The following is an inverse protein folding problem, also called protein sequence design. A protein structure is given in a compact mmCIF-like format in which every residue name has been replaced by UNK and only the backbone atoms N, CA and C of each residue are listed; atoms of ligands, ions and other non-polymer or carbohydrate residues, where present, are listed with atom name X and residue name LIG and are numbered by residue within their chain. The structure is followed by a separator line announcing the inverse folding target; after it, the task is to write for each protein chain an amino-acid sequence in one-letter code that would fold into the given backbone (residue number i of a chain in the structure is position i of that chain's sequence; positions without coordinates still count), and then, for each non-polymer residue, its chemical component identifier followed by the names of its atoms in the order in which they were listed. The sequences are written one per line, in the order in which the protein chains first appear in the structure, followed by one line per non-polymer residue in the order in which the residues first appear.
data_IF_457046982663
#
_entry.id   IF_457046982663
#
_cell.length_a   1.000
_cell.length_b   1.000
_cell.length_c   1.000
_cell.angle_alpha   90.00
_cell.angle_beta   90.00
_cell.angle_gamma   90.00
#
_symmetry.space_group_name_H-M   'P 1'
#
loop_
_entity.id
_entity.type
_entity.pdbx_description
1 polymer ?
#
# COMPACT_ATOMS: atom_id res chain seq x y z
N UNK A 1 -16.74 -11.94 -22.23
CA UNK A 1 -15.24 -12.00 -21.28
C UNK A 1 -15.23 -10.88 -20.12
N UNK A 2 -15.38 -11.22 -19.04
CA UNK A 2 -15.48 -9.96 -18.18
C UNK A 2 -13.50 -9.47 -18.02
N UNK A 3 -13.60 -8.50 -18.34
CA UNK A 3 -12.58 -7.57 -18.15
C UNK A 3 -12.12 -7.77 -16.82
N UNK A 4 -10.29 -8.50 -16.73
CA UNK A 4 -10.27 -7.95 -15.69
C UNK A 4 -9.84 -6.91 -14.85
N UNK A 5 -10.18 -6.72 -13.55
CA UNK A 5 -10.10 -5.57 -12.77
C UNK A 5 -9.31 -5.33 -12.55
N UNK A 6 -8.38 -3.95 -13.08
CA UNK A 6 -7.30 -3.48 -12.93
C UNK A 6 -7.29 -2.09 -11.29
N UNK A 7 -6.94 -2.79 -9.99
CA UNK A 7 -7.38 -2.40 -9.03
C UNK A 7 -6.19 -1.13 -8.22
N UNK A 8 -6.47 0.16 -8.30
CA UNK A 8 -5.78 1.22 -7.74
C UNK A 8 -6.67 1.11 -5.72
N UNK A 9 -5.54 0.99 -5.24
CA UNK A 9 -5.72 1.06 -3.70
C UNK A 9 -5.15 2.21 -3.10
N UNK A 10 -6.26 2.82 -1.96
CA UNK A 10 -5.82 4.33 -1.51
C UNK A 10 -6.26 3.96 -0.18
N UNK A 11 -5.40 4.03 0.54
CA UNK A 11 -5.52 3.53 1.91
C UNK A 11 -5.15 5.44 3.42
N UNK A 12 -6.32 5.16 3.44
CA UNK A 12 -6.63 6.24 4.76
C UNK A 12 -5.68 5.76 5.93
N UNK A 13 -4.75 5.34 6.37
CA UNK A 13 -4.44 5.06 7.10
C UNK A 13 -4.63 5.12 8.62
N UNK A 14 -4.16 6.35 8.85
CA UNK A 14 -4.57 6.87 10.20
C UNK A 14 -6.43 6.85 10.56
N UNK A 15 -7.19 7.12 9.73
CA UNK A 15 -8.81 6.76 9.84
C UNK A 15 -8.98 5.13 9.80
N UNK A 16 -8.41 4.59 9.37
CA UNK A 16 -9.16 3.07 9.35
C UNK A 16 -7.79 2.50 10.38
N UNK A 17 -6.88 2.94 11.29
CA UNK A 17 -5.83 2.30 12.09
C UNK A 17 -6.76 3.04 13.59
N UNK A 18 -7.48 4.04 13.24
CA UNK A 18 -8.17 4.35 14.43
C UNK A 18 -9.52 3.57 14.41
N UNK A 19 -10.00 3.24 13.56
CA UNK A 19 -11.63 2.31 13.78
C UNK A 19 -10.98 1.19 13.76
N UNK A 20 -10.09 0.55 13.74
CA UNK A 20 -10.18 -0.84 13.89
C UNK A 20 -9.28 -0.67 15.81
N UNK A 21 -8.56 -0.11 15.59
CA UNK A 21 -8.26 0.31 17.25
C UNK A 21 -8.63 0.20 18.28
N UNK A 22 -10.35 1.14 18.04
CA UNK A 22 -10.75 1.22 18.82
C UNK A 22 -12.23 0.22 19.13
N UNK A 23 -12.79 -0.32 18.08
CA UNK A 23 -13.68 -0.93 17.72
C UNK A 23 -13.35 -2.39 17.87
N UNK A 24 -12.50 -3.23 17.55
CA UNK A 24 -11.83 -4.43 16.99
C UNK A 24 -11.21 -4.90 18.67
N UNK A 25 -9.75 -3.78 18.63
CA UNK A 25 -9.02 -4.26 19.60
C UNK A 25 -7.66 -4.66 18.82
N UNK A 26 -7.53 -4.63 18.25
CA UNK A 26 -6.41 -5.41 16.40
C UNK A 26 -5.68 -4.13 16.25
N UNK A 27 -4.43 -4.10 15.65
CA UNK A 27 -3.98 -3.09 14.25
C UNK A 27 -4.22 -3.88 13.33
N UNK A 28 -4.63 -2.39 12.07
CA UNK A 28 -4.47 -2.91 10.89
C UNK A 28 -3.89 -3.41 10.33
N UNK A 29 -4.35 -4.77 9.73
CA UNK A 29 -3.63 -5.52 8.42
C UNK A 29 -3.47 -5.09 7.14
N UNK A 30 -2.59 -4.49 6.79
CA UNK A 30 -2.76 -4.22 4.99
C UNK A 30 -3.01 -4.88 4.66
N UNK A 31 -2.01 -6.43 4.70
CA UNK A 31 -2.21 -7.31 3.69
C UNK A 31 -3.44 -8.21 4.07
N UNK A 32 -4.13 -8.24 4.45
CA UNK A 32 -5.39 -8.72 4.96
C UNK A 32 -6.25 -7.79 3.74
N UNK A 33 -6.02 -6.86 3.73
CA UNK A 33 -7.07 -5.97 2.94
C UNK A 33 -6.77 -6.12 1.48
N UNK A 34 -5.13 -6.06 0.92
CA UNK A 34 -4.68 -6.33 -0.12
C UNK A 34 -5.36 -7.51 -0.84
N UNK A 35 -5.19 -8.49 0.23
CA UNK A 35 -5.97 -9.84 0.21
C UNK A 35 -7.14 -10.04 -0.37
N UNK A 36 -8.18 -9.66 0.04
CA UNK A 36 -9.15 -9.09 -0.26
C UNK A 36 -9.53 -8.43 -2.12
N UNK A 37 -8.92 -7.83 -1.99
CA UNK A 37 -8.62 -7.03 -3.29
C UNK A 37 -8.14 -7.83 -4.47
N UNK A 38 -7.30 -7.97 -4.28
CA UNK A 38 -6.45 -9.83 -5.25
C UNK A 38 -7.71 -10.67 -5.98
N UNK A 39 -8.44 -10.96 -5.00
CA UNK A 39 -9.40 -11.80 -4.99
C UNK A 39 -10.46 -11.34 -6.34
N UNK A 40 -10.56 -10.02 -6.43
CA UNK A 40 -11.11 -9.13 -7.41
C UNK A 40 -10.76 -8.53 -8.78
N UNK A 41 -9.53 -8.64 -8.20
CA UNK A 41 -8.93 -8.08 -9.70
C UNK A 41 -7.05 -7.95 -9.40
N UNK A 42 -6.43 -7.49 -10.50
CA UNK A 42 -5.32 -6.97 -10.43
C UNK A 42 -5.02 -5.86 -9.87
N UNK A 43 -4.08 -5.82 -8.40
CA UNK A 43 -3.82 -4.57 -7.28
C UNK A 43 -2.54 -4.17 -8.16
N UNK A 44 -2.60 -2.88 -9.07
CA UNK A 44 -1.81 -2.39 -10.02
C UNK A 44 -1.41 -1.73 -9.35
N UNK A 45 -1.74 -0.62 -8.08
CA UNK A 45 -1.06 0.71 -7.86
C UNK A 45 -1.60 0.30 -6.41
N UNK A 46 -0.88 1.13 -5.65
CA UNK A 46 -1.27 0.72 -3.69
C UNK A 46 -0.61 2.35 -3.39
N UNK A 47 -1.37 2.69 -2.50
CA UNK A 47 -1.02 4.15 -1.82
C UNK A 47 -1.56 4.40 -0.39
N UNK A 48 -1.22 4.94 0.78
CA UNK A 48 -1.31 4.50 1.78
C UNK A 48 -0.62 6.37 2.30
N UNK A 49 -1.74 7.14 2.71
CA UNK A 49 -1.88 7.99 3.10
C UNK A 49 -1.66 8.11 4.86
N UNK A 50 -0.53 8.77 5.97
CA UNK A 50 -0.65 8.99 7.06
C UNK A 50 0.20 10.01 7.47
N UNK A 51 0.21 10.34 8.82
CA UNK A 51 1.91 10.99 9.75
C UNK A 51 2.92 9.90 9.95
N UNK A 52 3.40 9.75 9.04
CA UNK A 52 4.59 8.20 9.11
C UNK A 52 5.43 8.44 9.92
N UNK A 53 5.83 9.93 10.18
CA UNK A 53 6.86 9.96 11.57
C UNK A 53 6.01 9.48 12.82
N UNK A 54 5.24 9.29 13.32
CA UNK A 54 4.21 8.70 14.09
C UNK A 54 3.79 6.80 14.08
N UNK A 55 4.00 6.58 12.86
CA UNK A 55 3.43 4.97 12.68
C UNK A 55 4.87 4.17 12.29
N UNK A 56 5.90 4.08 13.64
CA UNK A 56 6.59 3.21 13.19
C UNK A 56 6.30 1.84 12.57
N UNK A 57 5.35 1.15 13.42
CA UNK A 57 5.30 -0.49 13.10
C UNK A 57 4.91 -0.29 11.60
N UNK A 58 3.78 0.07 11.60
CA UNK A 58 3.03 0.23 10.29
C UNK A 58 4.10 0.63 8.79
N UNK A 59 5.05 1.50 9.04
CA UNK A 59 5.87 1.70 8.08
C UNK A 59 7.04 0.62 7.35
N UNK A 60 7.15 -0.69 8.07
CA UNK A 60 7.38 -1.97 7.82
C UNK A 60 6.63 -2.51 7.24
N UNK A 61 5.19 -2.56 7.38
CA UNK A 61 4.24 -3.37 6.83
C UNK A 61 3.84 -2.66 5.53
N UNK A 62 3.79 -1.32 5.37
CA UNK A 62 3.62 -1.12 4.18
C UNK A 62 4.96 -1.47 3.02
N UNK A 63 5.64 -1.05 4.16
CA UNK A 63 6.97 -1.61 3.11
C UNK A 63 7.49 -2.95 2.44
N UNK A 64 6.96 -3.90 2.83
CA UNK A 64 6.86 -5.47 3.22
C UNK A 64 5.58 -5.78 2.05
N UNK A 65 4.34 -5.14 1.97
CA UNK A 65 3.58 -5.12 0.86
C UNK A 65 3.90 -4.04 -0.51
N UNK A 66 4.90 -3.34 -0.45
CA UNK A 66 5.26 -2.16 -1.49
C UNK A 66 3.70 -1.41 -2.01
N UNK A 67 3.80 -1.09 -1.18
CA UNK A 67 2.72 0.40 -0.58
C UNK A 67 3.47 1.48 -0.82
N UNK A 68 3.10 2.46 -1.46
CA UNK A 68 3.63 3.77 -1.21
C UNK A 68 2.80 4.44 -0.27
N UNK A 69 4.15 5.02 0.58
CA UNK A 69 3.55 5.56 1.28
C UNK A 69 3.51 7.53 1.04
N UNK A 70 2.68 8.19 1.14
CA UNK A 70 1.90 9.80 1.00
C UNK A 70 2.40 10.01 2.47
N UNK A 71 3.34 10.82 2.98
CA UNK A 71 3.25 11.87 3.91
C UNK A 71 2.10 12.57 4.18
N UNK A 72 1.21 12.71 5.07
CA UNK A 72 0.84 13.68 5.60
C UNK A 72 1.57 14.88 6.20
N UNK A 73 1.23 16.12 5.84
CA UNK A 73 1.79 17.72 6.40
C UNK A 73 0.38 18.52 7.41
N UNK A 74 0.90 17.84 8.47
CA UNK A 74 -0.04 18.46 9.51
C UNK A 74 0.18 20.07 8.76
N UNK A 75 -1.46 20.57 9.16
CA UNK A 75 -1.47 21.80 8.66
C UNK A 75 -1.21 22.81 10.23
N UNK A 76 -0.48 23.91 10.14
CA UNK A 76 -0.13 24.72 11.13
C UNK A 76 -1.74 24.87 11.99
N UNK A 77 -2.73 25.07 11.74
CA UNK A 77 -4.00 25.30 11.99
C UNK A 77 -4.85 24.45 12.18
N UNK A 78 -3.96 22.84 12.24
CA UNK A 78 -5.46 21.46 13.16
C UNK A 78 -5.91 21.07 12.03
N UNK A 79 -6.06 21.58 10.67
CA UNK A 79 -6.97 21.14 9.39
C UNK A 79 -6.52 19.33 9.69
N UNK A 80 -7.73 18.69 9.89
CA UNK A 80 -7.92 16.95 9.79
C UNK A 80 -7.75 16.67 8.17
N UNK A 81 -8.10 17.82 7.75
CA UNK A 81 -8.89 16.90 6.17
C UNK A 81 -7.86 17.21 5.20
N UNK A 82 -6.44 17.55 5.52
CA UNK A 82 -5.38 17.75 4.32
C UNK A 82 -4.67 16.17 3.69
N UNK A 83 -4.96 15.16 4.69
CA UNK A 83 -4.69 13.62 4.00
C UNK A 83 -5.78 13.10 2.74
N UNK A 84 -7.24 13.31 3.48
CA UNK A 84 -8.10 12.79 2.57
C UNK A 84 -8.24 13.41 1.26
N UNK A 85 -7.96 15.50 1.20
CA UNK A 85 -8.11 15.67 0.11
C UNK A 85 -7.26 15.62 -0.54
N UNK A 86 -5.92 15.16 -0.50
CA UNK A 86 -4.49 14.24 -1.42
C UNK A 86 -4.83 13.51 -1.46
N UNK A 87 -4.98 12.49 -0.74
CA UNK A 87 -6.25 10.83 -1.47
C UNK A 87 -7.05 11.58 -2.25
N UNK A 88 -7.66 12.29 -2.17
CA UNK A 88 -9.00 12.20 -3.30
C UNK A 88 -8.88 12.82 -4.71
N UNK A 89 -7.56 14.01 -4.58
CA UNK A 89 -6.71 13.72 -5.61
C UNK A 89 -5.78 13.51 -6.47
N UNK A 90 -5.38 12.27 -5.41
CA UNK A 90 -4.21 11.71 -6.18
C UNK A 90 -5.45 10.24 -7.07
N UNK A 91 -6.65 10.03 -6.23
CA UNK A 91 -7.48 8.87 -6.98
C UNK A 91 -8.02 9.67 -8.34
N UNK A 92 -7.92 10.77 -8.05
CA UNK A 92 -8.92 11.62 -9.50
C UNK A 92 -8.12 11.63 -10.51
N UNK A 93 -6.61 12.42 -10.26
CA UNK A 93 -5.40 12.29 -11.29
C UNK A 93 -5.67 10.88 -11.69
N UNK A 94 -5.81 9.46 -10.98
CA UNK A 94 -5.18 8.54 -11.51
C UNK A 94 -6.19 8.05 -12.00
N UNK A 95 -7.60 8.76 -11.99
CA UNK A 95 -8.57 7.80 -13.13
C UNK A 95 -8.60 8.56 -14.16
N UNK A 96 -8.20 9.93 -14.31
CA UNK A 96 -7.61 10.73 -15.83
C UNK A 96 -6.39 10.25 -16.30
N UNK A 97 -5.38 9.94 -15.48
CA UNK A 97 -4.60 9.67 -16.44
C UNK A 97 -4.17 8.47 -16.76
N UNK A 98 -4.49 7.25 -16.07
CA UNK A 98 -4.18 5.79 -16.16
C UNK A 98 -5.60 4.95 -16.38
N UNK A 99 -5.71 5.16 -18.06
CA UNK A 99 -6.76 4.62 -18.49
C UNK A 99 -7.31 3.21 -18.27
N UNK A 100 -5.99 2.39 -18.34
CA UNK A 100 -5.73 1.04 -17.40
C UNK A 100 -6.80 0.63 -16.59
N UNK A 101 -6.12 1.74 -15.68
CA UNK A 101 -7.20 1.40 -14.68
C UNK A 101 -8.75 1.85 -14.24
N UNK A 102 -9.51 0.52 -13.94
CA UNK A 102 -10.80 0.57 -13.99
C UNK A 102 -11.34 0.29 -12.47
N UNK A 103 -10.86 -0.09 -11.77
CA UNK A 103 -11.20 -0.01 -10.62
C UNK A 103 -10.40 1.12 -9.50
N UNK A 104 -11.29 1.18 -8.49
CA UNK A 104 -10.70 1.99 -7.32
C UNK A 104 -11.21 1.46 -5.90
N UNK A 105 -10.33 1.20 -5.04
CA UNK A 105 -10.39 0.65 -3.66
C UNK A 105 -9.91 1.65 -2.99
N UNK A 106 -11.49 2.40 -2.35
CA UNK A 106 -10.63 3.46 -0.56
C UNK A 106 -11.08 2.43 0.38
N UNK A 107 -9.73 2.58 1.22
CA UNK A 107 -9.79 2.13 2.49
C UNK A 107 -9.84 3.01 3.56
N UNK A 108 -11.22 3.34 4.07
CA UNK A 108 -11.27 4.01 5.30
C UNK A 108 -12.77 4.18 5.79
N UNK A 109 -13.35 4.55 6.62
CA UNK A 109 -14.42 4.80 7.60
C UNK A 109 -15.25 6.15 6.94
N UNK A 110 -14.16 6.94 6.70
CA UNK A 110 -15.00 8.41 6.42
C UNK A 110 -15.65 8.69 5.31
N UNK A 111 -16.78 9.05 5.66
CA UNK A 111 -18.41 9.80 5.20
C UNK A 111 -17.47 11.17 4.05
N UNK A 112 -16.81 11.67 4.49
CA UNK A 112 -16.04 12.94 3.42
C UNK A 112 -15.30 12.32 2.10
N UNK A 113 -15.14 10.52 1.84
CA UNK A 113 -14.98 10.32 0.58
C UNK A 113 -15.79 9.98 -0.23
N UNK A 114 -17.56 10.63 -0.05
CA UNK A 114 -18.66 9.98 -0.67
C UNK A 114 -18.64 11.19 -1.52
N UNK A 115 -18.06 12.15 -1.57
CA UNK A 115 -18.03 13.06 -2.96
C UNK A 115 -17.05 12.21 -4.16
N UNK A 116 -15.81 11.72 -3.65
CA UNK A 116 -14.88 11.00 -4.52
C UNK A 116 -15.70 9.66 -5.07
N UNK A 117 -16.40 8.97 -4.67
CA UNK A 117 -16.75 7.96 -4.39
C UNK A 117 -17.71 8.01 -5.63
N UNK A 118 -18.86 9.15 -5.86
CA UNK A 118 -19.52 9.40 -6.55
C UNK A 118 -18.89 9.71 -7.97
N UNK A 119 -17.71 10.65 -7.64
CA UNK A 119 -16.68 11.54 -8.66
C UNK A 119 -16.29 10.22 -9.55
N UNK A 120 -15.43 8.64 -9.07
CA UNK A 120 -15.05 7.91 -9.65
C UNK A 120 -16.37 6.89 -10.53
N UNK A 121 -17.59 7.07 -9.70
CA UNK A 121 -18.67 6.15 -10.19
C UNK A 121 -19.18 6.96 -11.76
N UNK A 122 -19.35 8.29 -11.43
CA UNK A 122 -19.31 9.33 -12.95
C UNK A 122 -18.82 8.60 -13.92
N UNK A 123 -16.67 8.77 -14.14
CA UNK A 123 -16.18 8.25 -15.00
C UNK A 123 -15.93 6.92 -15.15
N UNK A 124 -16.78 5.88 -15.09
CA UNK A 124 -17.00 4.57 -15.07
C UNK A 124 -16.59 3.92 -14.38
N UNK A 125 -16.20 4.52 -13.59
CA UNK A 125 -14.96 3.38 -12.39
C UNK A 125 -15.56 2.30 -11.78
N UNK A 126 -15.51 1.08 -11.30
CA UNK A 126 -15.42 0.24 -10.35
C UNK A 126 -15.03 0.93 -9.08
N UNK A 127 -15.99 1.05 -7.83
CA UNK A 127 -15.04 1.44 -6.32
C UNK A 127 -15.97 0.82 -5.80
N UNK A 128 -14.72 0.05 -5.31
CA UNK A 128 -14.98 -0.49 -3.52
C UNK A 128 -14.45 0.40 -2.54
N UNK A 129 -15.09 -0.07 -1.32
CA UNK A 129 -14.63 0.51 -0.10
C UNK A 129 -14.58 -0.38 1.24
N UNK A 130 -13.44 -0.47 1.83
CA UNK A 130 -12.86 -1.09 2.74
C UNK A 130 -13.06 -0.47 3.82
N UNK A 131 -13.94 -1.18 5.41
CA UNK A 131 -13.74 -0.38 6.26
C UNK A 131 -13.91 -1.21 7.49
N UNK A 132 -14.54 -1.02 8.60
CA UNK A 132 -14.99 -1.45 9.55
C UNK A 132 -16.68 -1.05 9.77
N UNK A 133 -17.81 -2.46 10.05
CA UNK A 133 -19.19 -2.56 9.63
C UNK A 133 -19.55 -1.32 10.80
N UNK A 134 -18.38 -0.97 12.03
CA UNK A 134 -19.16 -0.49 13.37
C UNK A 134 -18.64 0.58 13.09
N UNK A 135 -17.92 1.78 12.22
CA UNK A 135 -16.97 2.86 12.24
C UNK A 135 -17.12 3.50 11.03
N UNK A 136 -18.06 2.31 9.94
CA UNK A 136 -17.83 3.30 8.36
C UNK A 136 -19.51 3.73 8.75
N UNK A 137 -19.26 4.75 7.75
CA UNK A 137 -20.74 5.40 7.57
C UNK A 137 -21.48 4.84 6.61
N UNK A 138 -22.81 4.34 6.56
CA UNK A 138 -23.46 3.54 6.26
C UNK A 138 -24.36 3.78 4.92
N UNK A 139 -23.99 5.26 4.80
CA UNK A 139 -23.91 6.11 3.07
C UNK A 139 -23.36 5.88 2.55
N UNK A 140 -21.57 6.03 3.16
CA UNK A 140 -20.60 5.38 2.15
C UNK A 140 -20.55 3.99 1.49
N UNK A 141 -20.92 3.23 2.53
CA UNK A 141 -21.46 1.41 2.72
C UNK A 141 -22.07 1.32 1.26
N UNK A 142 -23.43 2.21 0.96
CA UNK A 142 -24.29 2.22 0.46
C UNK A 142 -24.36 3.00 -1.72
N UNK A 143 -23.02 3.69 -1.16
CA UNK A 143 -23.05 4.19 -1.96
C UNK A 143 -21.54 3.92 -3.39
N UNK A 144 -21.25 3.19 -2.39
CA UNK A 144 -19.64 2.02 -3.67
C UNK A 144 -20.55 1.33 -4.10
N UNK A 145 -19.75 0.56 -5.27
CA UNK A 145 -20.11 -1.00 -5.91
C UNK A 145 -20.18 -2.20 -4.81
N UNK A 146 -19.23 -1.90 -4.34
CA UNK A 146 -19.21 -3.22 -3.20
C UNK A 146 -18.48 -2.62 -1.71
N UNK A 147 -19.40 -3.02 -0.88
CA UNK A 147 -18.24 -3.02 0.90
C UNK A 147 -17.82 -3.87 1.23
N UNK A 148 -16.20 -4.27 1.77
CA UNK A 148 -15.97 -4.99 2.27
C UNK A 148 -15.60 -4.69 3.57
N UNK A 149 -16.06 -6.00 4.49
CA UNK A 149 -15.85 -5.33 5.92
C UNK A 149 -14.32 -6.32 6.63
N UNK A 150 -13.45 -5.18 7.26
CA UNK A 150 -12.98 -5.64 7.63
C UNK A 150 -12.79 -6.92 8.35
N UNK A 151 -14.10 -6.74 10.01
CA UNK A 151 -14.15 -7.84 10.71
C UNK A 151 -14.38 -9.25 9.35
N UNK A 152 -15.00 -9.29 8.39
CA UNK A 152 -15.52 -10.45 8.16
C UNK A 152 -13.50 -10.83 7.31
N UNK A 153 -13.00 -9.98 7.17
CA UNK A 153 -11.92 -10.45 6.60
C UNK A 153 -10.76 -11.17 7.73
N UNK A 154 -10.60 -10.81 8.79
CA UNK A 154 -10.37 -11.40 9.91
C UNK A 154 -11.04 -13.07 10.68
N UNK A 155 -12.06 -12.92 9.93
CA UNK A 155 -13.39 -14.31 10.49
C UNK A 155 -12.59 -15.38 9.38
N UNK A 156 -12.50 -14.61 8.09
CA UNK A 156 -12.11 -15.59 6.87
C UNK A 156 -10.24 -16.07 7.25
N UNK A 157 -9.80 -14.97 7.83
CA UNK A 157 -8.21 -15.47 8.46
C UNK A 157 -7.88 -16.38 9.28
N UNK A 158 -8.76 -16.40 10.25
CA UNK A 158 -9.04 -17.42 11.43
C UNK A 158 -9.21 -18.54 10.95
N UNK A 159 -10.06 -19.28 9.84
CA UNK A 159 -10.50 -19.84 9.66
C UNK A 159 -9.73 -20.57 8.62
N UNK A 160 -8.12 -20.01 8.36
CA UNK A 160 -7.55 -20.04 7.46
C UNK A 160 -6.33 -21.11 8.35
N UNK A 161 -6.72 -21.93 9.00
CA UNK A 161 -5.55 -23.30 9.43
C UNK A 161 -4.40 -22.98 8.80
N UNK A 162 -3.32 -22.81 9.86
CA UNK A 162 -2.10 -22.76 9.04
C UNK A 162 -1.81 -24.41 8.71
N UNK A 163 -1.40 -24.53 7.31
CA UNK A 163 -1.00 -25.79 6.22
C UNK A 163 0.62 -25.63 7.14
N UNK A 164 0.30 -27.55 8.00
CA UNK A 164 2.05 -27.30 8.47
C UNK A 164 2.88 -27.17 7.68
N UNK A 165 3.83 -26.58 7.41
CA UNK A 165 5.13 -26.34 7.25
C UNK A 165 5.81 -27.29 6.58
N UNK A 166 6.35 -27.86 5.68
CA UNK A 166 6.30 -29.55 5.04
C UNK A 166 7.74 -29.43 5.60
N UNK A 167 7.76 -30.34 7.00
CA UNK A 167 8.50 -30.86 7.46
C UNK A 167 10.54 -30.91 6.73
N UNK A 168 11.06 -29.76 7.45
CA UNK A 168 12.62 -30.21 6.84
C UNK A 168 12.94 -31.25 7.40
N UNK A 169 13.15 -32.23 6.37
CA UNK A 169 13.81 -33.59 6.29
C UNK A 169 15.04 -33.36 6.40
N UNK A 170 15.12 -34.14 7.87
CA UNK A 170 16.44 -33.84 8.08
C UNK A 170 17.99 -33.98 7.07
N UNK A 171 18.80 -32.76 7.42
CA UNK A 171 19.67 -33.48 6.26
C UNK A 171 20.55 -34.24 6.94
N UNK A 172 20.97 -35.38 6.41
CA UNK A 172 22.13 -36.06 7.38
C UNK A 172 23.38 -35.68 7.86
N UNK A 173 23.91 -35.67 9.07
CA UNK A 173 25.07 -34.96 10.03
C UNK A 173 25.90 -35.56 8.70
N UNK A 174 26.66 -33.87 8.05
CA UNK A 174 28.39 -34.27 7.76
C UNK A 174 28.80 -34.98 8.98
N UNK A 175 29.74 -35.98 8.94
CA UNK A 175 30.93 -36.27 9.71
C UNK A 175 31.95 -35.45 9.43
N UNK A 176 32.48 -35.18 10.76
CA UNK A 176 33.44 -34.19 10.83
C UNK A 176 34.92 -34.86 9.96
N UNK A 177 35.82 -33.93 9.34
CA UNK A 177 36.99 -34.58 8.46
C UNK A 177 37.82 -32.99 8.60
N UNK A 178 38.82 -32.50 9.10
CA UNK A 178 39.92 -32.30 9.29
C UNK A 178 40.25 -30.93 8.95
N UNK A 179 40.78 -30.01 10.05
CA UNK A 179 41.49 -28.98 10.03
C UNK A 179 42.19 -28.60 8.63
N UNK A 180 41.84 -27.38 8.18
CA UNK A 180 42.49 -26.57 7.29
C UNK A 180 42.91 -25.67 7.85
N UNK A 181 44.30 -25.01 7.66
CA UNK A 181 44.60 -23.60 8.37
C UNK A 181 44.20 -22.19 8.02
N UNK A 182 44.10 -21.57 8.40
CA UNK A 182 43.57 -20.21 8.38
C UNK A 182 44.48 -19.18 7.39
N UNK A 183 43.30 -19.00 5.93
CA UNK A 183 43.82 -17.95 5.22
C UNK A 183 43.14 -16.61 5.78
N UNK A 184 43.69 -15.45 6.03
CA UNK A 184 43.46 -14.27 6.50
C UNK A 184 43.42 -13.80 5.09
N UNK A 185 41.64 -13.73 4.46
CA UNK A 185 41.72 -12.89 3.38
C UNK A 185 41.20 -11.21 4.29
N UNK A 186 41.89 -10.26 3.89
CA UNK A 186 41.81 -9.12 4.19
C UNK A 186 40.29 -9.04 3.41
N UNK A 187 39.11 -8.46 3.98
CA UNK A 187 37.78 -8.08 3.05
C UNK A 187 37.83 -6.37 2.79
N UNK A 188 38.36 -5.97 1.99
CA UNK A 188 38.81 -4.60 1.81
C UNK A 188 36.88 -4.36 1.81
N UNK A 189 36.43 -3.02 2.86
CA UNK A 189 35.16 -2.61 3.03
C UNK A 189 35.29 -1.70 1.60
N UNK A 190 34.49 -2.04 0.98
CA UNK A 190 34.25 -1.39 -0.13
C UNK A 190 33.41 -0.01 -0.09
N UNK A 191 33.73 1.19 -0.05
CA UNK A 191 33.67 2.38 0.24
C UNK A 191 32.19 2.50 -0.63
N UNK A 192 30.98 3.08 0.63
CA UNK A 192 29.70 3.21 -0.35
C UNK A 192 30.37 4.34 -1.49
N UNK A 193 29.69 4.32 -2.31
CA UNK A 193 29.79 5.96 -3.33
C UNK A 193 29.35 6.86 -2.37
N UNK A 194 29.85 7.93 -2.68
CA UNK A 194 29.75 9.70 -2.14
C UNK A 194 28.73 9.67 -3.16
N UNK A 195 27.71 10.41 -2.14
CA UNK A 195 26.33 11.12 -2.96
C UNK A 195 26.90 12.10 -4.13
N UNK A 196 26.12 12.12 -5.07
CA UNK A 196 26.66 12.50 -6.43
C UNK A 196 26.44 14.04 -6.16
N UNK A 197 27.54 15.09 -5.74
CA UNK A 197 27.25 16.60 -5.77
C UNK A 197 25.98 16.91 -7.27
N UNK A 198 24.81 18.24 -6.41
CA UNK A 198 23.84 18.54 -7.64
C UNK A 198 24.92 18.83 -8.78
N UNK A 199 25.54 19.57 -8.93
CA UNK A 199 26.97 19.72 -9.79
C UNK A 199 26.87 18.50 -11.17
N UNK A 200 26.55 17.16 -10.68
CA UNK A 200 27.32 16.14 -11.26
C UNK A 200 26.04 15.62 -11.84
N UNK A 201 24.66 15.60 -11.24
CA UNK A 201 23.44 15.18 -11.35
C UNK A 201 23.05 16.37 -12.39
N UNK A 202 22.90 17.12 -12.28
CA UNK A 202 22.27 18.69 -13.93
C UNK A 202 22.43 18.17 -15.18
N UNK A 203 23.74 16.84 -15.17
CA UNK A 203 23.92 17.05 -16.81
C UNK A 203 23.55 15.97 -16.99
N UNK A 204 23.41 14.90 -16.25
CA UNK A 204 22.08 13.81 -16.04
C UNK A 204 20.72 13.93 -16.62
N UNK A 205 20.45 14.52 -15.75
CA UNK A 205 18.76 15.60 -15.95
C UNK A 205 18.61 15.89 -17.77
N UNK A 206 19.40 16.46 -17.73
CA UNK A 206 19.24 17.51 -19.14
C UNK A 206 19.66 16.74 -20.53
N UNK A 207 20.10 15.42 -19.88
CA UNK A 207 20.45 14.39 -21.32
C UNK A 207 19.09 13.49 -21.21
N UNK A 208 18.37 13.37 -20.09
CA UNK A 208 17.40 12.77 -19.67
C UNK A 208 16.55 13.39 -20.39
N UNK A 209 16.15 14.49 -20.39
CA UNK A 209 15.02 15.50 -20.75
C UNK A 209 15.07 15.65 -22.33
N UNK A 210 16.48 15.61 -22.99
CA UNK A 210 16.45 15.72 -24.45
C UNK A 210 16.20 14.03 -25.15
N UNK A 211 16.32 13.06 -24.73
CA UNK A 211 15.82 12.18 -24.70
C UNK A 211 14.21 12.14 -24.47
N UNK A 212 13.48 12.38 -23.98
CA UNK A 212 12.05 12.11 -23.34
C UNK A 212 11.67 13.43 -25.07
N UNK A 213 12.36 14.78 -25.07
CA UNK A 213 12.07 15.47 -25.71
C UNK A 213 11.85 14.89 -27.83
N UNK A 214 13.01 14.16 -28.10
CA UNK A 214 13.11 13.17 -29.21
C UNK A 214 12.22 12.41 -29.43
N UNK A 215 11.80 11.72 -28.40
CA UNK A 215 10.45 10.86 -28.64
C UNK A 215 8.96 11.12 -28.83
N UNK A 216 9.08 12.36 -28.56
CA UNK A 216 7.32 13.02 -29.11
C UNK A 216 7.44 13.93 -30.31
#
# INVERSE_FOLDING_TARGET
MQDRLNIAVFVDYDNIEIGVKSTLRREFDVALALGAFKERGDVVAKFAYANWGRQEGATRQMAENAVQMVQRIPSPRGDKNGADINLALDALEMAFTHAHVNAFAIVSGDSDFIPLVNKLKEYGKTVFVLGGKAFTSTILQQNCHEFVSYESLLEDGDRIVPQPMPERRDRPERVERGERPERKQQRERGQRPAPLELSQAMPLVERALQVLERRA
#
